data_IF_123939734395
#
_entry.id   IF_123939734395
#
_cell.length_a   1.000
_cell.length_b   1.000
_cell.length_c   1.000
_cell.angle_alpha   90.00
_cell.angle_beta   90.00
_cell.angle_gamma   90.00
#
_symmetry.space_group_name_H-M   'P 1'
#
loop_
_entity.id
_entity.type
_entity.pdbx_description
1 polymer ?
#
# COMPACT_ATOMS: atom_id res chain seq x y z
N UNK A 1 -6.48 -16.20 20.95
CA UNK A 1 -4.71 -15.26 21.21
C UNK A 1 -4.29 -14.45 19.89
N UNK A 2 -4.09 -13.25 19.84
CA UNK A 2 -3.80 -12.53 18.71
C UNK A 2 -2.25 -12.60 19.04
N UNK A 3 -1.62 -13.28 17.88
CA UNK A 3 -0.23 -13.61 18.15
C UNK A 3 0.66 -12.25 17.68
N UNK A 4 2.08 -12.05 17.94
CA UNK A 4 2.57 -11.22 17.54
C UNK A 4 2.61 -10.94 16.25
N UNK A 5 3.01 -10.00 15.26
CA UNK A 5 2.95 -9.47 14.12
C UNK A 5 4.15 -9.92 13.30
N UNK A 6 4.06 -10.68 12.56
CA UNK A 6 5.39 -11.20 11.85
C UNK A 6 5.88 -10.65 11.17
N UNK A 7 4.95 -9.52 10.39
CA UNK A 7 5.59 -8.16 9.62
C UNK A 7 5.76 -6.46 10.37
N UNK A 8 6.33 -5.67 9.86
CA UNK A 8 6.56 -4.22 10.64
C UNK A 8 6.95 -3.23 9.22
N UNK A 9 6.40 -2.56 9.52
CA UNK A 9 7.06 -1.27 8.76
C UNK A 9 8.32 -0.98 9.23
N UNK A 10 8.91 -0.72 7.92
CA UNK A 10 10.24 -0.59 8.07
C UNK A 10 10.97 0.17 6.40
N UNK A 11 11.94 1.10 6.61
CA UNK A 11 12.57 1.72 5.42
C UNK A 11 14.14 2.06 5.30
N UNK A 12 14.80 1.44 4.93
CA UNK A 12 16.09 1.87 4.34
C UNK A 12 16.45 3.22 4.01
N UNK A 13 15.66 3.46 2.92
CA UNK A 13 15.26 5.05 2.49
C UNK A 13 14.04 5.33 2.07
N UNK A 14 14.17 6.89 2.43
CA UNK A 14 12.90 7.43 2.14
C UNK A 14 12.82 9.04 2.47
N UNK A 15 12.57 10.00 1.68
CA UNK A 15 12.89 11.31 1.30
C UNK A 15 12.14 11.98 2.25
N UNK A 16 12.58 12.59 3.19
CA UNK A 16 12.04 13.73 4.27
C UNK A 16 11.44 14.84 3.04
N UNK A 17 9.98 15.15 3.33
CA UNK A 17 10.17 16.65 3.06
C UNK A 17 10.66 17.41 2.68
N UNK A 18 10.93 18.73 2.05
CA UNK A 18 11.54 19.97 1.95
C UNK A 18 10.82 20.98 2.89
N UNK A 19 11.45 21.49 3.52
CA UNK A 19 10.97 22.19 4.72
C UNK A 19 9.68 23.76 3.86
N UNK A 20 10.02 23.80 2.77
CA UNK A 20 9.60 24.42 1.65
C UNK A 20 8.16 24.79 1.24
N UNK A 21 7.64 24.04 1.42
CA UNK A 21 5.74 24.03 1.32
C UNK A 21 4.90 23.93 2.28
N UNK A 22 4.23 25.08 1.78
CA UNK A 22 3.59 25.88 2.69
C UNK A 22 2.36 25.28 3.23
N UNK A 23 1.77 24.59 2.10
CA UNK A 23 0.21 23.85 2.69
C UNK A 23 0.00 21.97 2.87
N UNK A 24 -0.29 22.18 3.84
CA UNK A 24 -0.39 21.17 4.50
C UNK A 24 -1.02 19.54 3.25
N UNK A 25 -0.49 19.01 3.08
CA UNK A 25 -1.04 17.73 2.22
C UNK A 25 -2.00 16.74 2.80
N UNK A 26 -2.89 16.25 2.56
CA UNK A 26 -3.69 14.28 2.89
C UNK A 26 -2.82 13.35 2.28
N UNK A 27 -2.38 12.13 3.12
CA UNK A 27 -1.48 11.52 2.53
C UNK A 27 -2.40 10.41 2.65
N UNK A 28 -2.28 9.39 1.37
CA UNK A 28 -3.30 8.23 0.86
C UNK A 28 -1.64 7.30 0.76
N UNK A 29 -1.75 6.84 2.21
CA UNK A 29 -0.72 5.69 2.82
C UNK A 29 -1.62 3.77 1.80
N UNK A 30 -0.18 3.31 1.59
CA UNK A 30 -0.85 2.58 0.34
C UNK A 30 -0.44 0.99 1.57
N UNK A 31 -1.08 0.12 1.24
CA UNK A 31 -0.30 -1.03 2.05
C UNK A 31 -0.42 -2.39 0.61
N UNK A 32 0.69 -2.60 -0.30
CA UNK A 32 0.09 -3.34 -1.45
C UNK A 32 1.19 -4.77 -1.17
N UNK A 33 0.32 -5.93 -1.81
CA UNK A 33 1.06 -7.30 -1.42
C UNK A 33 2.14 -7.05 -1.79
N UNK A 34 2.42 -6.77 -3.69
CA UNK A 34 3.58 -7.32 -4.26
C UNK A 34 4.54 -6.34 -3.56
N UNK A 35 6.06 -6.04 -4.18
CA UNK A 35 7.42 -5.64 -3.29
C UNK A 35 7.74 -5.20 -4.52
N UNK A 36 7.58 -5.13 -5.81
CA UNK A 36 8.20 -4.20 -6.87
C UNK A 36 7.45 -3.60 -7.78
N UNK A 37 6.25 -4.07 -8.39
CA UNK A 37 5.20 -3.55 -9.42
C UNK A 37 4.04 -2.47 -9.18
N UNK A 38 3.54 -2.90 -7.89
CA UNK A 38 2.54 -2.39 -7.59
C UNK A 38 3.54 -1.01 -6.81
N UNK A 39 4.62 -0.93 -5.62
CA UNK A 39 5.13 -0.12 -5.42
C UNK A 39 5.92 1.11 -6.41
N UNK A 40 6.49 0.89 -7.34
CA UNK A 40 6.67 1.68 -8.51
C UNK A 40 5.77 2.21 -8.85
N UNK A 41 4.42 1.33 -9.46
CA UNK A 41 3.33 2.31 -10.15
C UNK A 41 2.82 3.44 -9.09
N UNK A 42 2.81 3.11 -7.94
CA UNK A 42 2.19 4.33 -7.20
C UNK A 42 3.84 5.73 -6.99
N UNK A 43 4.48 5.02 -6.86
CA UNK A 43 5.72 5.78 -6.18
C UNK A 43 6.06 6.86 -7.91
N UNK A 44 5.81 6.01 -9.08
CA UNK A 44 5.56 6.81 -10.20
C UNK A 44 4.79 7.93 -9.97
N UNK A 45 3.44 7.58 -9.80
CA UNK A 45 2.53 8.09 -10.06
C UNK A 45 2.46 9.45 -8.89
N UNK A 46 3.02 9.33 -7.42
CA UNK A 46 3.31 10.34 -6.28
C UNK A 46 4.05 11.28 -6.95
N UNK A 47 5.09 10.95 -8.26
CA UNK A 47 6.04 11.87 -8.51
C UNK A 47 5.76 13.05 -9.70
N UNK A 48 4.98 12.48 -10.50
CA UNK A 48 4.16 12.94 -11.12
C UNK A 48 2.94 13.96 -11.02
N UNK A 49 2.58 14.01 -9.78
CA UNK A 49 1.69 14.98 -8.93
C UNK A 49 1.93 16.30 -9.24
N UNK A 50 1.24 17.08 -9.54
CA UNK A 50 1.07 18.47 -9.65
C UNK A 50 1.23 18.88 -8.65
N UNK A 51 2.35 20.14 -8.19
CA UNK A 51 2.91 20.75 -7.00
C UNK A 51 1.61 21.02 -6.12
N UNK A 52 0.55 21.59 -6.76
CA UNK A 52 -0.59 22.04 -6.02
C UNK A 52 -1.76 20.78 -5.65
N UNK A 53 -1.58 19.42 -5.99
CA UNK A 53 -1.80 18.74 -5.67
C UNK A 53 -2.13 18.59 -4.47
N UNK A 54 -3.59 18.42 -3.06
CA UNK A 54 -3.64 18.06 -2.02
C UNK A 54 -3.29 17.16 -1.47
N UNK A 55 -3.00 16.48 -2.39
CA UNK A 55 -2.61 14.76 -1.93
C UNK A 55 -1.14 14.12 -2.31
N UNK A 56 -0.33 13.61 -1.42
CA UNK A 56 0.70 12.52 -1.28
C UNK A 56 0.48 11.15 -1.38
N UNK A 57 1.24 10.31 -2.43
CA UNK A 57 0.87 9.18 -2.27
C UNK A 57 1.99 8.87 -1.26
N UNK A 58 2.18 7.65 -0.69
CA UNK A 58 3.48 6.95 0.63
C UNK A 58 2.72 5.59 -0.02
N UNK A 59 3.52 4.45 -0.76
CA UNK A 59 3.51 3.06 0.27
C UNK A 59 4.71 2.29 0.89
N UNK A 60 3.72 1.78 1.66
CA UNK A 60 3.89 1.36 3.09
C UNK A 60 5.06 -0.24 2.82
N UNK A 61 6.87 0.90 3.47
CA UNK A 61 7.35 -0.22 2.77
C UNK A 61 7.71 -1.00 4.47
N UNK A 62 8.08 -2.27 4.14
CA UNK A 62 8.44 -3.27 4.92
C UNK A 62 9.71 -4.36 4.43
N UNK A 63 10.63 -4.78 5.83
CA UNK A 63 11.75 -5.31 5.52
C UNK A 63 12.00 -6.62 4.86
N UNK A 64 9.98 -7.26 5.00
CA UNK A 64 10.00 -8.87 4.85
C UNK A 64 9.01 -8.97 3.31
N UNK A 65 8.85 -9.86 2.83
CA UNK A 65 7.99 -10.30 1.87
C UNK A 65 7.13 -10.52 2.82
N UNK A 66 5.76 -9.97 2.44
CA UNK A 66 4.10 -10.07 3.20
C UNK A 66 3.90 -11.71 2.84
N UNK A 67 4.50 -12.84 2.33
CA UNK A 67 4.70 -14.09 1.99
C UNK A 67 2.94 -14.22 0.91
N UNK A 68 2.83 -13.11 0.37
CA UNK A 68 1.32 -12.99 -0.33
C UNK A 68 0.28 -13.38 0.74
N UNK A 69 0.40 -12.93 1.66
CA UNK A 69 -0.98 -12.65 2.95
C UNK A 69 -1.69 -11.76 3.16
N UNK A 70 -2.71 -11.64 2.48
CA UNK A 70 -3.69 -10.14 2.47
C UNK A 70 -3.83 -9.96 3.66
N UNK A 71 -3.84 -10.47 4.81
CA UNK A 71 -3.69 -10.40 6.37
C UNK A 71 -2.78 -9.46 6.92
N UNK A 72 -1.75 -10.06 6.43
CA UNK A 72 -0.40 -9.00 6.42
C UNK A 72 -0.66 -7.43 6.24
N UNK A 73 -0.82 -7.61 4.93
CA UNK A 73 -1.09 -6.22 3.82
C UNK A 73 -2.41 -5.38 4.86
N UNK A 74 -3.28 -5.78 5.38
CA UNK A 74 -3.94 -5.78 6.48
C UNK A 74 -3.39 -5.12 7.39
N UNK A 75 -2.59 -5.71 8.10
CA UNK A 75 -1.66 -5.59 9.58
C UNK A 75 -0.41 -4.34 9.59
N UNK A 76 -0.27 -3.99 8.32
CA UNK A 76 0.95 -2.92 8.13
C UNK A 76 0.35 -1.91 8.15
N UNK A 77 -1.47 -1.81 7.10
CA UNK A 77 -2.13 -0.53 7.22
C UNK A 77 -2.72 -0.07 8.66
N UNK A 78 -2.92 -1.23 9.51
CA UNK A 78 -3.50 -0.86 10.70
C UNK A 78 -2.55 -0.25 11.79
N UNK A 79 -1.67 -0.70 11.19
CA UNK A 79 0.20 -0.08 12.55
C UNK A 79 0.29 0.69 12.13
N UNK A 80 0.04 1.41 10.39
CA UNK A 80 -0.08 2.64 9.84
C UNK A 80 -1.04 3.42 10.39
N UNK A 81 -2.08 3.35 10.31
CA UNK A 81 -3.15 4.45 11.11
C UNK A 81 -2.91 4.62 12.31
N UNK A 82 -3.04 3.12 13.23
CA UNK A 82 -2.44 3.88 14.64
C UNK A 82 -1.17 4.89 14.87
N UNK A 83 0.21 4.48 13.89
CA UNK A 83 1.08 5.21 13.96
C UNK A 83 0.77 6.57 14.11
N UNK A 84 0.07 6.54 12.41
CA UNK A 84 -0.43 8.32 12.17
C UNK A 84 -1.27 8.83 13.22
N UNK A 85 -2.34 8.38 14.28
CA UNK A 85 -3.15 8.85 15.09
C UNK A 85 -2.74 9.03 16.42
N UNK A 86 -1.75 9.04 16.19
CA UNK A 86 -0.66 8.62 17.78
C UNK A 86 -1.60 7.76 18.73
N UNK A 87 -2.05 7.09 18.55
CA UNK A 87 -2.84 5.73 19.18
C UNK A 87 -1.45 4.95 19.00
N UNK A 88 -1.34 4.15 20.27
CA UNK A 88 -0.86 2.46 20.67
C UNK A 88 -0.21 2.10 19.26
N UNK A 89 1.06 1.81 19.18
CA UNK A 89 2.14 1.13 18.79
C UNK A 89 1.46 -0.48 18.66
N UNK A 90 1.32 -0.32 20.07
CA UNK A 90 1.03 -1.85 20.31
C UNK A 90 -0.71 -2.43 20.89
N UNK A 91 -0.94 -2.48 19.80
CA UNK A 91 -2.28 -3.54 19.95
C UNK A 91 -2.10 -4.60 21.12
N UNK A 92 -0.78 -4.90 21.36
CA UNK A 92 0.00 -6.16 21.59
C UNK A 92 0.45 -6.08 23.68
N UNK A 93 -0.18 -7.09 24.03
CA UNK A 93 0.31 -7.11 24.87
C UNK A 93 1.58 -8.08 24.99
N UNK A 94 2.87 -7.33 24.45
CA UNK A 94 3.90 -7.63 24.73
C UNK A 94 4.76 -7.57 25.89
N UNK A 95 4.14 -8.95 26.39
CA UNK A 95 5.02 -8.79 27.53
C UNK A 95 6.86 -8.72 27.69
N UNK A 96 7.51 -8.50 27.06
CA UNK A 96 8.95 -7.97 27.12
C UNK A 96 9.25 -7.74 28.35
N UNK A 97 9.10 -8.70 29.16
CA UNK A 97 9.98 -8.70 30.48
C UNK A 97 11.19 -7.87 30.59
N UNK A 98 12.03 -8.43 29.39
CA UNK A 98 13.57 -8.39 29.34
C UNK A 98 13.68 -6.07 29.73
N UNK A 99 12.85 -5.55 28.94
CA UNK A 99 12.65 -4.18 28.76
C UNK A 99 12.80 -2.87 29.43
N UNK A 100 11.73 -3.68 30.01
CA UNK A 100 10.61 -2.56 31.26
C UNK A 100 10.51 -1.57 30.46
N UNK A 101 10.11 -1.62 28.98
CA UNK A 101 9.46 -0.70 28.18
C UNK A 101 8.41 -0.61 28.24
N UNK A 102 7.44 0.71 28.45
CA UNK A 102 6.23 0.40 29.08
C UNK A 102 5.71 1.72 27.77
N UNK A 103 4.33 0.92 27.30
CA UNK A 103 4.02 1.53 25.87
C UNK A 103 3.62 3.45 25.82
N UNK A 104 3.53 3.82 27.55
CA UNK A 104 3.52 5.36 27.85
C UNK A 104 5.29 5.83 27.70
N UNK A 105 6.11 4.72 28.04
CA UNK A 105 7.37 5.60 27.74
C UNK A 105 7.90 5.50 26.49
N UNK A 106 7.06 4.17 25.58
CA UNK A 106 7.45 4.31 24.14
C UNK A 106 6.66 5.85 23.37
N UNK A 107 5.28 5.92 23.23
CA UNK A 107 4.42 7.16 23.23
C UNK A 107 5.61 8.52 22.98
N UNK A 108 5.83 8.60 24.70
CA UNK A 108 7.00 10.08 25.21
C UNK A 108 7.97 9.97 24.69
N UNK A 109 8.72 8.65 24.12
CA UNK A 109 10.28 8.74 23.77
C UNK A 109 9.70 9.64 21.81
N UNK A 110 8.38 9.00 21.79
CA UNK A 110 8.33 9.52 20.17
C UNK A 110 7.59 10.71 19.62
N UNK A 111 6.50 11.84 20.67
CA UNK A 111 6.30 12.84 21.02
C UNK A 111 7.27 13.78 21.03
N UNK A 112 7.72 13.21 22.78
CA UNK A 112 9.16 14.15 22.91
C UNK A 112 10.63 13.59 23.10
N UNK A 113 11.03 13.33 22.39
CA UNK A 113 12.58 12.68 22.33
C UNK A 113 13.96 13.65 23.58
N UNK A 114 13.50 14.93 23.55
CA UNK A 114 14.48 15.57 23.93
C UNK A 114 13.98 15.61 25.49
N UNK A 115 13.07 15.36 26.02
CA UNK A 115 13.16 15.29 27.03
C UNK A 115 14.04 13.95 28.21
N UNK A 116 14.20 13.34 26.82
CA UNK A 116 15.30 12.10 27.11
C UNK A 116 17.09 12.51 27.29
N UNK A 117 18.06 12.03 28.41
CA UNK A 117 18.93 12.61 27.65
C UNK A 117 19.70 11.71 26.14
N UNK A 118 20.79 11.98 25.74
CA UNK A 118 21.48 11.57 24.72
C UNK A 118 21.26 10.13 24.71
N UNK A 119 21.88 9.70 25.71
CA UNK A 119 22.60 8.41 26.41
C UNK A 119 21.16 7.08 26.18
N UNK A 120 20.04 8.08 26.84
CA UNK A 120 18.62 7.47 27.02
C UNK A 120 18.36 6.95 25.92
N UNK A 121 18.32 8.27 25.03
CA UNK A 121 17.58 8.36 23.76
C UNK A 121 18.53 7.13 22.96
N UNK A 122 19.96 6.92 22.92
CA UNK A 122 20.46 5.87 22.08
C UNK A 122 20.07 4.58 22.68
N UNK A 123 19.98 4.21 23.75
CA UNK A 123 19.50 2.68 24.50
C UNK A 123 18.14 2.61 24.25
N UNK A 124 17.15 3.26 23.97
CA UNK A 124 16.07 3.43 23.30
C UNK A 124 15.72 3.00 22.21
N UNK A 125 16.70 3.83 21.52
CA UNK A 125 16.57 3.37 19.73
C UNK A 125 17.04 1.87 19.55
N UNK A 126 18.15 2.07 20.13
CA UNK A 126 18.76 0.02 19.86
C UNK A 126 17.65 -1.03 20.72
N UNK A 127 16.62 -0.41 21.50
CA UNK A 127 15.78 -1.49 22.54
C UNK A 127 14.53 -1.36 21.72
N UNK A 128 13.77 -0.76 20.71
CA UNK A 128 12.90 -0.74 19.71
C UNK A 128 13.43 -1.27 18.65
N UNK A 129 14.57 -0.74 18.05
CA UNK A 129 14.89 -1.44 17.32
C UNK A 129 15.49 -3.19 16.89
N UNK A 130 15.71 -3.62 18.05
CA UNK A 130 15.31 -5.45 18.81
C UNK A 130 13.95 -5.65 18.33
N UNK A 131 12.73 -4.31 18.84
CA UNK A 131 11.59 -5.29 18.70
C UNK A 131 11.22 -5.08 17.19
N UNK A 132 12.14 -4.68 15.93
CA UNK A 132 11.66 -4.91 14.76
C UNK A 132 11.01 -3.46 14.57
N UNK A 133 10.98 -2.03 15.34
CA UNK A 133 10.27 -1.22 14.75
C UNK A 133 11.82 -0.18 14.35
N UNK A 134 11.30 0.27 12.90
CA UNK A 134 11.96 1.54 12.76
C UNK A 134 11.79 2.48 13.22
N UNK A 135 12.24 3.13 13.84
CA UNK A 135 11.94 4.71 14.75
C UNK A 135 11.56 5.80 13.69
N UNK A 136 12.90 5.97 12.41
CA UNK A 136 13.04 6.77 11.79
C UNK A 136 11.52 6.94 10.76
N UNK A 137 11.16 6.06 10.22
CA UNK A 137 10.54 5.48 9.46
C UNK A 137 9.02 5.74 10.62
N UNK A 138 8.89 5.80 11.01
CA UNK A 138 7.92 5.89 12.65
C UNK A 138 7.30 7.51 12.58
N UNK A 139 8.44 8.07 13.06
CA UNK A 139 8.58 9.91 12.66
C UNK A 139 8.10 10.09 11.59
N UNK A 140 8.63 9.88 10.55
CA UNK A 140 8.36 9.94 9.45
C UNK A 140 6.82 9.41 8.91
N UNK A 141 5.82 8.70 9.43
CA UNK A 141 4.90 8.47 8.93
C UNK A 141 3.92 9.48 9.59
N UNK A 142 4.29 9.71 10.75
CA UNK A 142 3.49 10.70 11.53
C UNK A 142 3.79 12.21 11.04
N UNK A 143 4.91 12.45 10.28
CA UNK A 143 5.12 13.90 9.83
C UNK A 143 4.69 14.52 8.36
N UNK A 144 4.62 13.30 7.54
CA UNK A 144 4.80 13.67 6.19
C UNK A 144 3.14 13.76 6.35
N UNK A 145 3.19 15.16 4.98
CA UNK A 145 1.68 15.69 4.69
C UNK A 145 1.57 16.93 5.57
N UNK A 146 2.04 17.17 6.96
CA UNK A 146 2.44 18.29 7.67
C UNK A 146 0.84 18.60 8.13
N UNK A 147 -0.57 17.95 7.80
CA UNK A 147 -1.68 17.93 8.97
C UNK A 147 -1.76 17.43 10.16
N UNK A 148 -1.46 18.17 11.08
CA UNK A 148 -1.10 17.60 13.04
C UNK A 148 -2.63 17.19 13.07
N UNK A 149 -2.53 15.69 12.72
CA UNK A 149 -3.86 14.64 13.23
C UNK A 149 -4.55 14.21 11.76
N UNK A 150 -3.98 14.34 10.68
CA UNK A 150 -3.97 13.63 9.26
C UNK A 150 -5.90 13.79 9.00
N UNK A 151 -6.20 14.87 8.86
CA UNK A 151 -7.25 14.94 8.42
C UNK A 151 -7.65 14.66 6.77
N UNK A 152 -8.26 14.05 6.28
CA UNK A 152 -8.39 13.66 5.13
C UNK A 152 -7.25 12.59 4.79
N UNK A 153 -6.68 12.08 5.54
CA UNK A 153 -5.03 10.99 4.82
C UNK A 153 -6.43 9.84 4.84
N UNK A 154 -6.15 9.15 3.40
CA UNK A 154 -6.47 7.97 3.30
C UNK A 154 -5.59 6.38 3.81
N UNK A 155 -6.56 5.42 3.58
CA UNK A 155 -5.41 4.13 3.85
C UNK A 155 -6.30 2.90 2.88
N UNK A 156 -5.58 2.86 2.14
CA UNK A 156 -5.84 2.14 1.10
C UNK A 156 -4.71 0.78 1.05
N UNK A 157 -5.67 -0.36 0.93
CA UNK A 157 -5.05 -2.05 1.04
C UNK A 157 -5.49 -1.94 -0.41
N UNK A 158 -4.26 -2.39 -1.26
CA UNK A 158 -4.00 -3.36 -2.65
C UNK A 158 -3.21 -4.72 -2.21
N UNK A 159 -4.10 -5.62 -2.62
CA UNK A 159 -4.09 -6.87 -2.59
C UNK A 159 -4.56 -7.62 -4.42
N UNK A 160 -3.88 -8.84 -4.64
CA UNK A 160 -4.22 -9.34 -5.58
C UNK A 160 -5.22 -10.40 -4.81
N UNK A 161 -6.33 -10.76 -6.07
CA UNK A 161 -7.28 -11.75 -5.98
C UNK A 161 -6.29 -13.16 -5.73
N UNK A 162 -5.84 -13.78 -6.79
CA UNK A 162 -4.92 -14.87 -6.91
C UNK A 162 -5.43 -15.82 -6.78
N UNK A 163 -6.68 -16.80 -7.89
CA UNK A 163 -7.37 -17.77 -7.47
C UNK A 163 -6.98 -19.06 -6.54
N UNK A 164 -5.74 -19.27 -6.68
CA UNK A 164 -5.17 -20.25 -5.93
C UNK A 164 -5.00 -19.77 -4.32
N UNK A 165 -4.76 -18.96 -4.00
CA UNK A 165 -4.02 -18.72 -2.75
C UNK A 165 -4.66 -18.19 -2.18
N UNK A 166 -6.09 -17.33 -1.91
CA UNK A 166 -6.74 -16.66 -1.02
C UNK A 166 -8.49 -17.79 -1.38
N UNK A 167 -8.81 -17.91 -0.24
CA UNK A 167 -9.92 -18.23 0.23
C UNK A 167 -11.03 -17.19 0.07
N UNK A 168 -12.35 -16.92 -0.65
CA UNK A 168 -13.17 -16.59 -0.50
C UNK A 168 -13.47 -15.83 0.47
N UNK A 169 -13.44 -16.35 1.84
CA UNK A 169 -13.91 -16.10 2.88
C UNK A 169 -13.29 -15.20 3.48
N UNK A 170 -11.97 -15.35 3.77
CA UNK A 170 -10.62 -14.85 4.02
C UNK A 170 -10.91 -13.21 2.97
N UNK A 171 -10.93 -13.23 2.45
CA UNK A 171 -10.65 -11.72 1.00
C UNK A 171 -12.70 -11.03 1.69
N UNK A 172 -13.92 -12.15 1.82
CA UNK A 172 -14.71 -11.19 2.64
C UNK A 172 -14.76 -10.59 4.16
N UNK A 173 -13.76 -11.38 4.99
CA UNK A 173 -13.26 -10.90 6.13
C UNK A 173 -12.53 -9.81 5.74
N UNK A 174 -11.52 -9.64 4.92
CA UNK A 174 -10.44 -8.33 5.07
C UNK A 174 -11.67 -7.36 4.31
N UNK A 175 -12.38 -7.29 3.37
CA UNK A 175 -13.29 -6.53 2.65
C UNK A 175 -14.29 -5.61 4.00
N UNK A 176 -14.61 -6.67 4.71
CA UNK A 176 -15.50 -6.38 5.88
C UNK A 176 -14.79 -5.38 6.71
N UNK A 177 -13.52 -5.86 7.38
CA UNK A 177 -12.92 -5.23 8.17
C UNK A 177 -12.57 -3.50 7.37
N UNK A 178 -11.96 -3.74 6.25
CA UNK A 178 -11.90 -2.55 5.72
C UNK A 178 -13.11 -1.93 5.55
N UNK A 179 -14.60 -2.49 5.57
CA UNK A 179 -15.25 -1.18 5.24
C UNK A 179 -15.95 -0.64 6.70
N UNK A 180 -15.78 -1.46 7.87
CA UNK A 180 -15.63 -1.37 9.22
C UNK A 180 -14.74 0.29 9.84
N UNK A 181 -13.69 0.12 8.94
CA UNK A 181 -12.53 0.59 9.02
C UNK A 181 -12.18 1.67 8.41
N UNK A 182 -12.97 2.32 7.65
CA UNK A 182 -13.01 3.47 6.85
C UNK A 182 -11.58 3.29 5.45
N UNK A 183 -10.99 1.60 5.38
CA UNK A 183 -10.33 1.94 4.14
C UNK A 183 -10.62 1.37 2.85
N UNK A 184 -10.03 1.81 1.68
CA UNK A 184 -10.20 1.78 0.20
C UNK A 184 -9.31 0.62 0.03
N UNK A 185 -10.77 -0.67 0.16
CA UNK A 185 -10.19 -1.87 -0.60
C UNK A 185 -9.99 -2.29 -1.79
N UNK A 186 -8.73 -2.09 -2.28
CA UNK A 186 -8.46 -2.13 -3.84
C UNK A 186 -8.03 -3.76 -4.50
N UNK A 187 -9.04 -4.65 -4.65
CA UNK A 187 -8.80 -5.66 -4.69
C UNK A 187 -8.59 -5.37 -6.56
N UNK A 188 -8.00 -6.31 -6.98
CA UNK A 188 -7.57 -6.75 -8.46
C UNK A 188 -8.06 -7.97 -8.72
N UNK A 189 -8.34 -8.65 -9.83
CA UNK A 189 -8.93 -9.54 -9.98
C UNK A 189 -8.87 -10.22 -11.61
N UNK A 190 -7.67 -10.54 -11.96
CA UNK A 190 -7.46 -11.76 -10.92
C UNK A 190 -6.02 -11.29 -10.32
N UNK A 191 -5.65 -10.25 -10.88
CA UNK A 191 -4.12 -9.25 -10.32
C UNK A 191 -3.78 -8.25 -10.75
N UNK A 192 -2.94 -7.40 -9.83
CA UNK A 192 -2.69 -5.96 -10.16
C UNK A 192 -1.92 -5.74 -12.33
N UNK A 193 -1.41 -6.91 -12.80
CA UNK A 193 -1.47 -6.97 -13.83
C UNK A 193 -2.54 -6.20 -15.02
N UNK A 194 -3.25 -6.40 -14.54
CA UNK A 194 -5.14 -6.08 -14.91
C UNK A 194 -5.17 -4.94 -14.98
N UNK A 195 -5.02 -4.14 -13.53
CA UNK A 195 -4.99 -2.61 -13.38
C UNK A 195 -3.47 -2.36 -14.99
N UNK A 196 -2.74 -2.78 -15.13
CA UNK A 196 -1.72 -2.22 -16.06
C UNK A 196 -1.88 -2.28 -17.35
N UNK A 197 -2.71 -4.06 -17.70
CA UNK A 197 -3.65 -4.32 -18.93
C UNK A 197 -4.28 -3.05 -19.66
N UNK A 198 -4.79 -2.20 -18.65
CA UNK A 198 -6.50 -1.63 -18.70
C UNK A 198 -5.55 -0.42 -19.30
N UNK A 199 -4.17 0.11 -18.99
CA UNK A 199 -3.80 1.68 -19.45
C UNK A 199 -3.79 1.27 -21.44
N UNK A 200 -3.56 -0.31 -22.46
CA UNK A 200 -3.63 -0.36 -23.34
C UNK A 200 -5.39 -0.73 -23.86
N UNK A 201 -4.83 -0.47 -25.28
CA UNK A 201 -5.70 -0.12 -26.22
C UNK A 201 -6.50 -1.93 -26.27
N UNK A 202 -6.50 -2.69 -25.60
CA UNK A 202 -6.60 -4.56 -25.58
C UNK A 202 -8.10 -4.41 -25.71
N UNK A 203 -8.98 -4.90 -27.01
CA UNK A 203 -10.51 -5.59 -26.68
C UNK A 203 -10.62 -6.52 -26.00
N UNK A 204 -11.31 -6.49 -24.66
CA UNK A 204 -10.95 -7.77 -23.40
C UNK A 204 -12.76 -8.63 -23.79
N UNK A 205 -12.35 -9.15 -24.72
CA UNK A 205 -13.47 -10.41 -25.16
C UNK A 205 -13.96 -11.05 -24.38
N UNK A 206 -15.06 -11.68 -24.15
CA UNK A 206 -15.37 -12.41 -23.13
C UNK A 206 -14.67 -13.53 -22.90
N UNK A 207 -14.10 -14.34 -24.35
CA UNK A 207 -12.72 -15.01 -24.09
C UNK A 207 -11.85 -14.66 -23.25
N UNK A 208 -10.87 -13.62 -23.58
CA UNK A 208 -9.77 -13.26 -22.86
C UNK A 208 -10.18 -12.97 -21.63
N UNK A 209 -11.96 -12.70 -21.42
CA UNK A 209 -11.49 -12.01 -19.57
C UNK A 209 -12.01 -13.57 -19.12
N UNK A 210 -12.51 -14.72 -19.40
CA UNK A 210 -12.35 -15.87 -18.84
C UNK A 210 -10.93 -15.96 -18.99
N UNK A 211 -9.93 -16.26 -19.91
CA UNK A 211 -8.36 -16.94 -19.44
C UNK A 211 -7.80 -15.47 -18.28
N UNK A 212 -8.13 -14.40 -18.15
CA UNK A 212 -7.82 -13.97 -17.56
C UNK A 212 -8.15 -14.21 -15.89
N UNK A 213 -9.59 -14.09 -15.87
CA UNK A 213 -10.37 -14.77 -14.59
C UNK A 213 -9.45 -15.70 -14.29
N UNK A 214 -9.26 -17.10 -15.23
CA UNK A 214 -9.07 -18.67 -14.46
C UNK A 214 -7.20 -18.19 -13.82
N UNK A 215 -6.54 -16.85 -14.71
CA UNK A 215 -5.50 -16.74 -14.57
C UNK A 215 -4.49 -18.22 -14.87
N UNK A 216 -4.59 -18.74 -15.14
CA UNK A 216 -3.58 -20.05 -15.39
C UNK A 216 -2.21 -19.90 -15.82
N UNK A 217 -1.47 -20.52 -14.78
CA UNK A 217 0.04 -20.74 -14.80
C UNK A 217 0.37 -21.13 -16.24
N UNK A 218 0.85 -20.98 -17.10
CA UNK A 218 1.96 -20.80 -18.54
C UNK A 218 3.09 -21.27 -18.03
N UNK A 219 3.70 -20.92 -17.55
CA UNK A 219 5.37 -21.44 -16.90
C UNK A 219 5.80 -21.06 -15.38
N UNK A 220 6.68 -22.18 -14.93
CA UNK A 220 7.03 -21.21 -13.16
C UNK A 220 6.47 -19.99 -12.81
N UNK A 221 6.82 -18.91 -13.96
CA UNK A 221 6.87 -17.52 -13.36
C UNK A 221 5.91 -16.80 -14.02
N UNK A 222 5.42 -17.45 -15.41
CA UNK A 222 4.36 -16.92 -15.84
C UNK A 222 2.69 -17.44 -16.05
N UNK A 223 1.89 -16.11 -16.07
CA UNK A 223 0.12 -16.26 -15.43
C UNK A 223 -0.01 -15.80 -17.04
N UNK A 224 -1.19 -16.29 -17.57
CA UNK A 224 -2.00 -15.80 -18.50
C UNK A 224 -2.08 -13.97 -18.34
N UNK A 225 -2.36 -13.20 -17.24
CA UNK A 225 -2.15 -11.71 -17.01
C UNK A 225 -0.53 -11.46 -16.89
N UNK A 226 0.42 -12.25 -16.84
CA UNK A 226 1.58 -11.48 -17.17
C UNK A 226 2.46 -11.83 -18.31
N UNK A 227 1.91 -12.39 -19.21
CA UNK A 227 2.13 -12.99 -20.68
C UNK A 227 0.99 -11.86 -21.70
N UNK A 228 0.32 -11.18 -21.19
CA UNK A 228 -0.83 -10.17 -21.59
C UNK A 228 -0.28 -8.98 -21.61
N UNK A 229 0.14 -8.53 -20.23
CA UNK A 229 0.96 -7.44 -19.93
C UNK A 229 1.79 -7.39 -20.55
N UNK A 230 2.88 -8.77 -20.85
CA UNK A 230 4.30 -8.41 -21.62
C UNK A 230 3.83 -8.49 -22.93
N UNK A 231 3.15 -8.64 -24.00
CA UNK A 231 2.85 -8.30 -25.08
C UNK A 231 2.23 -6.75 -25.17
N UNK A 232 1.59 -6.43 -24.83
CA UNK A 232 1.23 -5.26 -24.76
C UNK A 232 1.91 -3.75 -24.13
N UNK A 233 2.69 -4.31 -23.25
CA UNK A 233 3.46 -2.79 -22.53
C UNK A 233 5.08 -3.64 -22.77
N UNK A 234 5.77 -4.45 -23.17
CA UNK A 234 6.70 -4.93 -23.35
C UNK A 234 7.96 -4.13 -22.87
N UNK A 235 7.71 -4.21 -21.38
CA UNK A 235 9.09 -4.45 -20.02
C UNK A 235 8.89 -5.22 -19.00
N UNK A 236 9.60 -5.53 -18.56
CA UNK A 236 9.75 -6.63 -16.88
C UNK A 236 9.19 -6.11 -15.87
N UNK A 237 8.71 -6.58 -14.80
CA UNK A 237 8.08 -6.20 -13.57
C UNK A 237 8.56 -5.10 -13.05
N UNK A 238 9.70 -4.39 -13.17
CA UNK A 238 10.23 -2.90 -12.18
C UNK A 238 9.17 -2.04 -13.93
N UNK A 239 8.94 -0.54 -13.09
CA UNK A 239 8.38 0.41 -14.08
C UNK A 239 9.09 1.14 -13.54
N UNK A 240 9.93 1.56 -14.11
CA UNK A 240 10.72 2.84 -14.44
C UNK A 240 10.20 4.10 -14.60
N UNK A 241 10.50 4.97 -14.13
CA UNK A 241 10.37 6.71 -14.42
C UNK A 241 10.08 6.54 -15.99
N UNK A 242 10.85 6.10 -16.79
CA UNK A 242 10.50 6.66 -18.48
C UNK A 242 9.30 5.59 -18.99
N UNK A 243 9.25 4.56 -18.79
CA UNK A 243 8.22 3.43 -18.83
C UNK A 243 7.15 3.95 -18.47
N UNK A 244 6.63 4.15 -17.17
CA UNK A 244 5.32 5.15 -16.60
C UNK A 244 5.46 6.43 -17.40
N UNK A 245 5.91 6.87 -18.02
CA UNK A 245 5.78 8.85 -18.63
C UNK A 245 5.22 7.80 -20.16
N UNK A 246 5.98 7.27 -20.15
CA UNK A 246 5.69 6.85 -22.07
C UNK A 246 4.05 5.66 -21.88
N UNK A 247 4.23 5.23 -20.89
CA UNK A 247 3.07 3.50 -21.25
C UNK A 247 2.09 4.03 -20.51
N UNK A 248 2.18 4.42 -19.53
CA UNK A 248 1.26 4.95 -18.59
C UNK A 248 0.19 5.75 -18.00
N UNK A 249 1.35 6.66 -17.86
CA UNK A 249 0.74 8.54 -17.24
C UNK A 249 -0.30 9.16 -18.38
N UNK A 250 0.07 8.93 -19.77
CA UNK A 250 -0.78 9.41 -20.91
C UNK A 250 -1.98 8.65 -21.31
N UNK A 251 -2.24 7.14 -20.65
CA UNK A 251 -3.33 6.48 -20.84
C UNK A 251 -3.81 6.07 -19.52
N UNK A 252 -3.75 7.00 -17.67
CA UNK A 252 -4.46 6.54 -16.61
C UNK A 252 -5.50 6.86 -16.57
N UNK A 253 -6.24 7.77 -17.39
CA UNK A 253 -7.72 8.35 -17.49
C UNK A 253 -8.64 7.01 -18.44
N UNK A 254 -8.07 6.57 -19.60
CA UNK A 254 -8.74 5.57 -20.32
C UNK A 254 -8.38 4.08 -19.36
N UNK A 255 -7.46 4.05 -18.87
CA UNK A 255 -7.53 2.75 -17.95
C UNK A 255 -8.51 3.24 -16.96
N UNK A 256 -8.82 4.24 -15.93
CA UNK A 256 -9.61 4.05 -15.15
C UNK A 256 -11.31 4.19 -15.84
N UNK A 257 -11.42 4.42 -17.24
CA UNK A 257 -12.56 4.38 -17.89
C UNK A 257 -13.00 3.16 -18.07
N UNK A 258 -11.71 2.19 -18.84
CA UNK A 258 -12.35 0.97 -18.80
C UNK A 258 -12.73 -0.20 -17.77
N UNK A 259 -12.12 0.28 -16.51
CA UNK A 259 -12.31 -0.57 -15.22
C UNK A 259 -13.56 -0.16 -14.71
N UNK A 260 -14.21 0.94 -15.27
CA UNK A 260 -15.56 0.76 -14.98
C UNK A 260 -16.64 0.12 -15.77
N UNK A 261 -16.19 -0.60 -17.41
CA UNK A 261 -16.90 -1.84 -17.88
C UNK A 261 -16.67 -3.19 -16.84
N UNK A 262 -15.81 -3.20 -15.64
CA UNK A 262 -15.67 -4.75 -14.92
C UNK A 262 -16.35 -4.62 -14.02
N UNK A 263 -15.85 -5.62 -13.06
CA UNK A 263 -16.33 -5.53 -11.59
C UNK A 263 -15.69 -4.47 -10.72
N UNK A 264 -16.51 -3.75 -10.19
CA UNK A 264 -15.68 -2.42 -9.01
C UNK A 264 -16.37 -2.29 -7.95
N UNK A 265 -17.49 -2.78 -7.44
CA UNK A 265 -18.21 -2.55 -6.02
C UNK A 265 -17.04 -4.01 -5.57
N UNK A 266 -17.30 -3.29 -4.15
CA UNK A 266 -16.12 -4.61 -3.26
C UNK A 266 -17.17 -5.85 -3.59
N UNK A 267 -18.12 -6.30 -3.41
CA UNK A 267 -19.22 -8.02 -3.41
C UNK A 267 -18.37 -8.50 -4.97
N UNK A 268 -19.06 -7.67 -6.25
CA UNK A 268 -18.57 -8.40 -7.61
C UNK A 268 -17.41 -8.84 -7.64
N UNK A 269 -16.32 -7.94 -7.30
CA UNK A 269 -14.97 -8.23 -7.62
C UNK A 269 -14.24 -8.97 -6.92
N UNK A 270 -14.86 -9.86 -6.42
CA UNK A 270 -14.14 -10.96 -5.54
C UNK A 270 -14.77 -12.54 -6.40
N UNK A 271 -15.54 -12.15 -7.33
CA UNK A 271 -15.47 -13.23 -7.89
C UNK A 271 -15.76 -13.22 -9.64
N UNK A 272 -15.27 -12.08 -10.09
CA UNK A 272 -15.43 -11.41 -11.45
C UNK A 272 -14.17 -10.51 -11.46
N UNK A 273 -13.74 -10.80 -12.75
CA UNK A 273 -12.96 -9.93 -13.50
C UNK A 273 -13.17 -8.48 -13.54
N UNK A 274 -11.71 -8.01 -12.59
CA UNK A 274 -11.83 -6.06 -12.88
C UNK A 274 -11.19 -5.99 -11.47
N UNK A 275 -10.69 -4.30 -11.41
CA UNK A 275 -9.98 -4.07 -10.33
C UNK A 275 -10.58 -2.51 -10.06
N UNK A 276 -10.66 -2.42 -8.78
CA UNK A 276 -9.92 -1.34 -7.68
C UNK A 276 -9.81 0.06 -7.29
N UNK A 277 -8.26 -0.20 -8.16
CA UNK A 277 -7.79 0.26 -8.33
C UNK A 277 -7.94 1.91 -8.54
N UNK A 278 -8.47 2.29 -9.23
CA UNK A 278 -9.60 3.87 -9.24
C UNK A 278 -9.59 4.50 -8.09
N UNK A 279 -10.67 3.82 -6.93
CA UNK A 279 -10.04 4.01 -5.92
C UNK A 279 -9.53 5.18 -5.61
N UNK A 280 -7.87 5.31 -5.84
CA UNK A 280 -7.17 6.17 -5.25
C UNK A 280 -6.71 6.76 -6.63
N UNK A 281 -6.75 6.19 -7.77
CA UNK A 281 -6.26 7.02 -8.97
C UNK A 281 -7.24 8.05 -9.28
N UNK A 282 -8.76 7.86 -8.98
CA UNK A 282 -9.57 8.93 -9.67
C UNK A 282 -9.57 10.23 -8.61
N UNK A 283 -9.12 9.94 -7.20
CA UNK A 283 -8.68 11.32 -6.67
C UNK A 283 -7.50 11.98 -6.64
N UNK A 284 -6.73 11.39 -7.15
CA UNK A 284 -5.34 11.97 -7.83
C UNK A 284 -5.33 12.50 -9.50
N UNK A 285 -6.26 12.03 -9.98
CA UNK A 285 -6.06 12.66 -11.45
C UNK A 285 -6.98 13.38 -11.58
N UNK A 286 -7.20 14.34 -11.03
CA UNK A 286 -7.10 15.81 -11.62
C UNK A 286 -5.54 16.65 -11.27
N UNK A 287 -4.73 15.70 -10.61
CA UNK A 287 -3.87 16.88 -9.98
C UNK A 287 -2.39 15.78 -11.29
N UNK A 288 -2.76 15.17 -12.40
CA UNK A 288 -1.82 14.39 -12.91
C UNK A 288 -1.54 15.48 -14.59
#
# INVERSE_FOLDING_TARGET
MISQPQFRLSANAFNRPDSETTDAKAVIFISSEGTETEPDYFEQLNSHLDRKSPYIIHVLKHDRDTTSDPRHVLDLLEECRNIRSGRSFFGMKSKNKELRLTEKLILKFFTNPDTFSKKKQEEFKIAVTKLGIDVDYYRYLREIGTRKNGYNDRFALVIDRDGKCHNLKTLEEIRDICRERNFDFCLSNPCFDLWLILHHELHLTPSIKRKLLDNNKISNNNTVSSIILSECAHHAKHISKTTFEKIYLPKIRHASKRATRLASNDTDILSNIGTRVPLIIDKVLPYL
#
